data_IF_298479358431
#
_entry.id   IF_298479358431
#
_cell.length_a   1.000
_cell.length_b   1.000
_cell.length_c   1.000
_cell.angle_alpha   90.00
_cell.angle_beta   90.00
_cell.angle_gamma   90.00
#
_symmetry.space_group_name_H-M   'P 1'
#
loop_
_entity.id
_entity.type
_entity.pdbx_description
1 polymer ?
#
# COMPACT_ATOMS: atom_id res chain seq x y z
N UNK A 1 17.32 4.53 -28.12
CA UNK A 1 15.95 4.65 -28.53
C UNK A 1 15.15 3.81 -27.52
N UNK A 2 14.81 2.62 -27.44
CA UNK A 2 14.13 1.78 -27.00
C UNK A 2 14.28 2.10 -25.07
N UNK A 3 15.36 2.62 -24.99
CA UNK A 3 15.54 2.19 -23.45
C UNK A 3 14.80 3.88 -22.77
N UNK A 4 15.06 4.60 -23.65
CA UNK A 4 14.39 6.26 -23.31
C UNK A 4 12.67 6.18 -23.33
N UNK A 5 12.25 5.36 -24.09
CA UNK A 5 10.55 5.39 -24.77
C UNK A 5 10.31 4.12 -23.29
N UNK A 6 10.95 3.14 -22.88
CA UNK A 6 10.91 2.14 -21.61
C UNK A 6 11.00 3.30 -20.15
N UNK A 7 11.85 4.18 -20.12
CA UNK A 7 11.56 4.80 -18.94
C UNK A 7 10.93 5.57 -18.63
N UNK A 8 10.43 6.71 -20.30
CA UNK A 8 9.13 7.42 -20.24
C UNK A 8 7.90 6.96 -20.18
N UNK A 9 7.45 5.72 -20.55
CA UNK A 9 6.24 4.85 -20.55
C UNK A 9 6.04 4.54 -18.39
N UNK A 10 7.47 3.86 -17.91
CA UNK A 10 7.58 3.96 -16.52
C UNK A 10 6.87 5.05 -15.86
N UNK A 11 7.86 6.00 -16.24
CA UNK A 11 7.36 6.97 -15.24
C UNK A 11 6.03 7.66 -15.81
N UNK A 12 5.64 7.59 -17.06
CA UNK A 12 4.29 8.03 -16.82
C UNK A 12 2.88 7.20 -16.25
N UNK A 13 3.20 5.91 -16.23
CA UNK A 13 2.63 4.76 -15.45
C UNK A 13 2.53 5.30 -13.89
N UNK A 14 3.69 5.31 -13.33
CA UNK A 14 3.33 5.80 -12.03
C UNK A 14 2.71 7.35 -11.76
N UNK A 15 3.06 8.13 -12.26
CA UNK A 15 2.25 9.66 -12.38
C UNK A 15 0.27 9.26 -12.79
N UNK A 16 0.61 8.19 -13.80
CA UNK A 16 -0.69 8.00 -13.66
C UNK A 16 -1.75 7.51 -12.64
N UNK A 17 -0.87 6.01 -11.48
CA UNK A 17 -1.22 5.52 -10.47
C UNK A 17 -1.29 6.63 -9.53
N UNK A 18 -0.38 7.43 -9.03
CA UNK A 18 -0.11 8.49 -8.31
C UNK A 18 -1.99 9.67 -8.57
N UNK A 19 -1.70 10.03 -9.30
CA UNK A 19 -2.91 10.89 -9.95
C UNK A 19 -4.02 9.82 -9.45
N UNK A 20 -4.56 8.63 -9.93
CA UNK A 20 -5.83 8.05 -9.52
C UNK A 20 -6.15 8.20 -7.81
N UNK A 21 -5.08 7.73 -7.04
CA UNK A 21 -4.82 7.34 -6.04
C UNK A 21 -5.47 9.09 -5.18
N UNK A 22 -4.93 10.12 -5.31
CA UNK A 22 -5.22 11.31 -5.18
C UNK A 22 -7.08 11.17 -5.17
N UNK A 23 -7.34 11.15 -6.80
CA UNK A 23 -8.50 11.33 -7.09
C UNK A 23 -9.48 10.68 -6.05
N UNK A 24 -9.47 9.38 -6.29
CA UNK A 24 -10.12 8.37 -5.28
C UNK A 24 -10.37 8.64 -3.57
N UNK A 25 -9.03 8.85 -3.15
CA UNK A 25 -8.70 9.57 -1.52
C UNK A 25 -9.93 10.88 -1.24
N UNK A 26 -9.97 11.78 -2.13
CA UNK A 26 -10.66 12.87 -2.29
C UNK A 26 -12.16 12.63 -2.17
N UNK A 27 -12.34 11.61 -3.49
CA UNK A 27 -14.17 11.04 -3.27
C UNK A 27 -14.51 10.44 -1.91
N UNK A 28 -13.74 9.89 -1.47
CA UNK A 28 -14.35 9.08 0.16
C UNK A 28 -14.40 9.84 1.12
N UNK A 29 -14.08 11.36 1.10
CA UNK A 29 -13.90 11.94 2.10
C UNK A 29 -12.74 12.16 3.06
N UNK A 30 -12.02 11.33 3.07
CA UNK A 30 -10.83 10.70 3.42
C UNK A 30 -10.10 12.63 3.07
N UNK A 31 -10.31 13.45 3.72
CA UNK A 31 -9.22 14.57 3.68
C UNK A 31 -8.27 14.38 3.96
N UNK A 32 -7.38 13.74 3.71
CA UNK A 32 -5.76 13.79 4.11
C UNK A 32 -4.90 14.44 2.65
N UNK A 33 -4.62 15.42 2.21
CA UNK A 33 -3.57 16.17 1.05
C UNK A 33 -2.12 15.68 1.50
N UNK A 34 -2.08 14.36 2.36
CA UNK A 34 -0.56 13.27 2.05
C UNK A 34 -0.31 12.37 1.54
N UNK A 35 -0.92 12.06 0.57
CA UNK A 35 -0.92 11.12 -0.15
C UNK A 35 0.72 11.40 -1.37
N UNK A 36 0.95 12.63 -1.98
CA UNK A 36 1.90 13.47 -2.73
C UNK A 36 2.53 14.44 -1.32
N UNK A 37 3.96 14.21 -0.39
CA UNK A 37 4.35 15.64 -0.51
C UNK A 37 4.78 16.83 -1.07
N UNK A 38 4.69 17.87 -0.85
CA UNK A 38 5.45 18.48 -1.04
C UNK A 38 7.38 18.84 -1.79
N UNK A 39 7.46 18.23 -0.83
CA UNK A 39 9.02 17.57 -0.96
C UNK A 39 9.00 16.55 -2.32
N UNK A 40 8.01 15.80 -2.49
CA UNK A 40 7.48 14.56 -4.01
C UNK A 40 8.09 16.28 -5.07
N UNK A 41 6.89 16.56 -4.86
CA UNK A 41 6.42 17.57 -6.13
C UNK A 41 8.06 18.63 -6.05
N UNK A 42 8.58 19.16 -5.18
CA UNK A 42 9.75 19.63 -5.16
C UNK A 42 11.03 18.54 -6.19
N UNK A 43 11.48 17.41 -5.90
CA UNK A 43 12.00 16.87 -6.86
C UNK A 43 11.59 16.77 -7.85
N UNK A 44 10.51 16.70 -7.73
CA UNK A 44 9.89 15.95 -9.52
C UNK A 44 10.19 17.55 -10.22
N UNK A 45 10.27 18.86 -9.88
CA UNK A 45 10.35 20.12 -10.30
C UNK A 45 11.45 20.25 -10.49
N UNK A 46 12.34 19.93 -9.94
CA UNK A 46 13.80 20.17 -9.69
C UNK A 46 14.37 19.48 -11.13
N UNK A 47 14.26 17.99 -10.93
CA UNK A 47 15.27 17.42 -12.30
C UNK A 47 14.46 17.89 -13.35
N UNK A 48 12.69 17.82 -13.74
CA UNK A 48 12.10 18.15 -15.03
C UNK A 48 12.37 19.61 -15.23
N UNK A 49 12.65 20.97 -14.52
CA UNK A 49 12.98 21.98 -14.92
C UNK A 49 14.44 22.77 -14.59
N UNK A 50 14.72 22.15 -13.53
CA UNK A 50 16.70 22.33 -13.42
C UNK A 50 16.88 23.54 -12.30
N UNK A 51 15.42 23.17 -11.69
CA UNK A 51 15.43 24.08 -10.37
C UNK A 51 16.04 23.66 -8.91
N UNK A 52 16.23 24.87 -7.86
CA UNK A 52 16.15 24.14 -6.66
C UNK A 52 15.50 24.30 -5.48
N UNK A 53 14.40 24.13 -5.55
CA UNK A 53 13.06 23.94 -4.81
C UNK A 53 13.25 23.44 -3.73
N UNK A 54 12.86 24.38 -2.31
CA UNK A 54 12.92 23.45 -1.18
C UNK A 54 11.42 23.96 -0.49
N UNK A 55 11.05 22.85 0.24
CA UNK A 55 9.85 23.60 0.91
C UNK A 55 9.53 24.27 2.15
N UNK A 56 8.91 25.32 2.26
CA UNK A 56 8.85 25.93 2.92
C UNK A 56 8.45 25.96 4.56
N UNK A 57 7.90 24.89 4.67
CA UNK A 57 7.64 24.64 6.21
C UNK A 57 8.81 24.40 7.00
N UNK A 58 9.43 23.95 6.20
CA UNK A 58 11.13 23.61 6.75
C UNK A 58 12.05 24.88 7.33
N UNK A 59 11.74 25.71 6.93
CA UNK A 59 12.66 27.21 7.52
C UNK A 59 11.85 28.62 7.91
N UNK A 60 10.17 27.95 7.36
CA UNK A 60 9.20 29.39 8.78
C UNK A 60 7.77 28.76 8.83
N UNK A 61 7.35 28.61 9.84
CA UNK A 61 6.47 28.29 10.40
C UNK A 61 5.15 29.40 9.98
N UNK A 62 4.90 29.77 9.03
CA UNK A 62 3.94 30.66 8.88
C UNK A 62 3.51 31.14 7.44
N UNK A 63 4.36 30.29 6.18
CA UNK A 63 4.41 31.14 4.58
C UNK A 63 2.92 30.47 4.18
N UNK A 64 2.21 31.47 4.67
CA UNK A 64 0.72 31.10 4.19
C UNK A 64 0.24 30.77 2.34
N UNK A 65 1.43 31.40 1.63
CA UNK A 65 0.81 31.71 0.41
C UNK A 65 1.98 30.71 -0.73
N UNK A 66 2.68 30.52 -0.70
CA UNK A 66 3.23 29.18 -1.37
C UNK A 66 4.47 27.82 -0.58
N UNK A 67 4.44 27.07 -1.25
CA UNK A 67 4.77 25.55 -0.67
C UNK A 67 6.23 25.53 -0.94
N UNK A 68 6.43 25.87 -2.00
CA UNK A 68 8.01 25.42 -2.32
C UNK A 68 8.38 26.86 -2.94
N UNK A 69 9.84 27.06 -2.23
CA UNK A 69 10.66 28.34 -3.15
C UNK A 69 12.45 27.62 -3.60
N UNK A 70 12.61 28.09 -4.65
CA UNK A 70 13.82 27.95 -5.20
C UNK A 70 14.14 29.86 -5.07
N UNK A 71 15.07 29.72 -4.16
CA UNK A 71 15.43 31.60 -4.13
C UNK A 71 16.64 32.42 -4.76
N UNK A 72 16.74 31.07 -5.79
CA UNK A 72 18.31 31.19 -6.95
C UNK A 72 17.98 31.60 -8.12
N UNK A 73 16.59 30.79 -8.25
CA UNK A 73 16.09 31.25 -9.50
C UNK A 73 14.56 32.30 -9.35
N UNK A 74 14.68 32.60 -8.28
CA UNK A 74 12.93 33.47 -8.02
C UNK A 74 12.02 33.29 -7.93
N UNK A 75 12.07 31.52 -7.89
CA UNK A 75 10.65 30.81 -8.16
C UNK A 75 9.81 30.76 -6.99
N UNK A 76 9.08 30.61 -6.67
CA UNK A 76 7.69 30.19 -5.79
C UNK A 76 6.52 29.44 -6.61
N UNK A 77 6.33 27.92 -5.82
CA UNK A 77 5.19 27.29 -6.39
C UNK A 77 4.51 26.80 -5.09
N UNK A 78 3.17 27.06 -5.14
CA UNK A 78 2.27 26.74 -4.78
C UNK A 78 1.36 24.94 -5.21
N UNK A 79 1.80 24.35 -4.11
CA UNK A 79 1.37 22.92 -5.01
C UNK A 79 -0.09 22.79 -3.81
N UNK A 80 -1.08 22.22 -5.02
CA UNK A 80 -2.46 21.93 -4.48
C UNK A 80 -3.15 20.75 -5.12
N UNK A 81 -4.37 20.12 -3.95
CA UNK A 81 -4.70 19.10 -4.87
C UNK A 81 -5.99 19.87 -5.89
N UNK A 82 -6.09 20.44 -6.22
CA UNK A 82 -6.90 21.43 -7.16
C UNK A 82 -6.44 23.10 -7.29
N UNK A 83 -6.27 23.39 -8.71
CA UNK A 83 -5.56 24.80 -8.63
C UNK A 83 -6.74 24.99 -9.64
N UNK A 84 -7.79 26.08 -8.82
CA UNK A 84 -8.75 26.56 -9.89
C UNK A 84 -8.90 28.27 -9.88
N UNK A 85 -9.58 28.80 -10.51
CA UNK A 85 -9.29 30.25 -10.68
C UNK A 85 -9.60 30.63 -9.10
N UNK A 86 -10.25 30.32 -8.11
CA UNK A 86 -10.38 31.21 -6.90
C UNK A 86 -9.01 30.80 -6.29
N UNK A 87 -8.33 29.35 -6.59
CA UNK A 87 -7.40 29.49 -5.18
C UNK A 87 -5.97 30.07 -5.73
N UNK A 88 -5.93 30.46 -7.59
CA UNK A 88 -5.04 31.61 -7.87
C UNK A 88 -5.20 32.31 -7.92
N UNK A 89 -5.96 33.61 -7.40
CA UNK A 89 -6.50 35.02 -7.33
C UNK A 89 -6.27 35.10 -5.55
N UNK A 90 -6.47 33.94 -4.72
CA UNK A 90 -6.23 34.14 -3.44
C UNK A 90 -4.95 33.98 -3.24
N UNK A 91 -4.11 32.81 -3.84
CA UNK A 91 -2.74 32.71 -3.53
C UNK A 91 -1.93 34.13 -3.64
N UNK A 92 -2.51 34.58 -5.09
CA UNK A 92 -1.52 35.66 -5.81
C UNK A 92 -1.90 37.10 -4.55
N UNK A 93 -3.45 37.61 -3.99
CA UNK A 93 -3.70 38.15 -2.84
C UNK A 93 -2.87 38.36 -1.94
N UNK A 94 -2.86 37.01 -1.46
CA UNK A 94 -2.14 36.63 0.24
C UNK A 94 -0.18 36.86 -0.58
N UNK A 95 0.06 36.54 -1.71
CA UNK A 95 1.59 37.15 -1.59
C UNK A 95 1.47 38.35 -1.27
N UNK A 96 0.86 39.26 -1.45
CA UNK A 96 1.13 40.58 -1.09
C UNK A 96 1.56 41.11 0.25
N UNK A 97 1.20 40.48 1.05
CA UNK A 97 1.57 40.90 2.70
C UNK A 97 2.87 39.41 2.93
N UNK A 98 2.98 38.63 2.12
CA UNK A 98 4.16 37.55 2.29
C UNK A 98 5.15 37.95 2.53
N UNK A 99 6.08 37.23 3.35
CA UNK A 99 8.15 38.04 3.52
C UNK A 99 8.82 37.08 2.68
N UNK A 100 7.64 36.19 1.67
CA UNK A 100 8.87 35.94 0.77
C UNK A 100 8.47 36.30 -1.04
N UNK A 101 7.99 37.27 -0.80
CA UNK A 101 7.76 38.04 -1.78
C UNK A 101 8.83 38.54 -3.07
N UNK A 102 9.92 39.38 -2.11
CA UNK A 102 10.96 39.64 -2.17
C UNK A 102 11.51 38.67 -2.99
N UNK A 103 11.81 37.38 -2.31
CA UNK A 103 12.34 36.41 -2.99
C UNK A 103 12.08 35.76 -4.04
N UNK A 104 10.64 35.60 -4.36
CA UNK A 104 9.97 35.46 -5.82
C UNK A 104 9.79 36.62 -7.16
N UNK A 105 10.07 36.30 -8.08
CA UNK A 105 10.19 36.91 -9.28
C UNK A 105 9.29 36.46 -10.29
N UNK A 106 9.15 34.93 -10.71
CA UNK A 106 8.11 33.84 -10.76
C UNK A 106 6.76 32.72 -10.09
N UNK A 107 5.79 32.66 -9.86
CA UNK A 107 4.81 31.70 -9.19
C UNK A 107 4.58 31.01 -10.38
N UNK A 108 4.74 29.71 -10.02
CA UNK A 108 4.02 28.88 -10.14
C UNK A 108 2.79 27.96 -9.66
N UNK A 109 2.19 27.40 -9.90
CA UNK A 109 1.05 26.39 -9.00
C UNK A 109 1.41 25.12 -9.83
N UNK A 110 1.52 23.84 -8.71
CA UNK A 110 1.05 22.68 -9.31
C UNK A 110 -0.08 22.20 -8.65
N UNK A 111 -0.64 21.31 -9.90
CA UNK A 111 -2.12 20.66 -9.27
C UNK A 111 -1.73 19.51 -9.40
N UNK A 112 -1.86 19.01 -8.44
CA UNK A 112 -2.19 17.29 -8.03
C UNK A 112 -3.00 16.60 -9.29
N UNK A 113 -4.27 17.50 -9.25
CA UNK A 113 -5.25 16.71 -10.06
C UNK A 113 -5.37 17.16 -11.46
N UNK A 114 -6.30 16.66 -12.08
CA UNK A 114 -6.74 17.11 -13.58
C UNK A 114 -6.62 18.97 -13.57
N UNK A 115 -6.28 19.75 -14.43
CA UNK A 115 -5.83 21.01 -14.53
C UNK A 115 -7.10 21.94 -15.07
N UNK A 116 -7.66 22.85 -14.66
CA UNK A 116 -8.69 23.35 -16.06
C UNK A 116 -7.78 23.92 -16.92
N UNK A 117 -8.84 23.99 -18.04
CA UNK A 117 -8.55 24.20 -19.49
C UNK A 117 -8.54 25.87 -19.71
N UNK A 118 -9.31 26.59 -18.18
CA UNK A 118 -9.09 27.91 -18.37
C UNK A 118 -9.56 28.92 -17.13
N UNK A 119 -9.02 29.76 -17.14
CA UNK A 119 -8.40 30.80 -16.03
C UNK A 119 -9.14 31.90 -15.89
N UNK A 120 -10.02 32.40 -14.55
CA UNK A 120 -9.90 33.73 -14.79
C UNK A 120 -8.93 34.27 -13.58
N UNK A 121 -7.99 35.02 -13.74
CA UNK A 121 -7.19 35.55 -13.13
C UNK A 121 -7.15 37.40 -12.97
N UNK A 122 -7.92 37.37 -11.59
CA UNK A 122 -8.03 39.15 -11.32
C UNK A 122 -7.18 39.48 -10.54
N UNK A 123 -6.01 38.94 -9.82
CA UNK A 123 -5.60 39.23 -8.84
C UNK A 123 -4.10 39.94 -9.41
N UNK A 124 -3.33 40.79 -9.10
CA UNK A 124 -1.77 41.28 -9.68
C UNK A 124 -1.15 41.63 -7.97
N UNK A 125 -0.17 40.77 -8.06
CA UNK A 125 0.88 41.07 -7.14
C UNK A 125 2.86 41.48 -7.80
N UNK A 126 2.90 43.11 -7.47
CA UNK A 126 3.80 43.65 -8.23
C UNK A 126 4.96 42.77 -7.91
N UNK A 127 5.89 42.95 -9.19
CA UNK A 127 7.27 42.77 -8.82
C UNK A 127 7.00 40.56 -9.32
N UNK A 128 5.70 40.04 -9.18
CA UNK A 128 5.71 38.38 -9.70
C UNK A 128 5.41 38.47 -10.73
N UNK A 129 5.70 37.72 -11.61
CA UNK A 129 5.21 37.50 -13.29
C UNK A 129 4.44 36.17 -12.99
N UNK A 130 3.42 36.20 -13.49
CA UNK A 130 2.32 34.87 -13.68
C UNK A 130 1.39 35.10 -15.13
N UNK A 131 1.24 33.70 -15.68
CA UNK A 131 0.43 33.44 -16.48
C UNK A 131 0.02 31.94 -16.04
N UNK A 132 -1.45 31.82 -16.89
CA UNK A 132 -1.66 30.41 -17.19
C UNK A 132 -0.88 29.24 -17.52
N UNK A 133 -0.08 29.48 -18.29
CA UNK A 133 1.22 28.83 -18.66
C UNK A 133 2.08 28.01 -17.39
N UNK A 134 1.72 29.12 -16.34
CA UNK A 134 2.70 28.42 -15.08
C UNK A 134 1.69 27.65 -14.17
N UNK A 135 0.43 27.28 -14.55
CA UNK A 135 0.39 26.24 -13.67
C UNK A 135 0.20 24.64 -14.54
N UNK A 136 1.19 24.05 -13.43
CA UNK A 136 1.67 22.88 -14.00
C UNK A 136 0.88 21.93 -13.58
N UNK A 137 1.25 20.34 -13.96
CA UNK A 137 0.84 19.26 -13.94
C UNK A 137 2.01 17.99 -13.90
N UNK A 138 1.36 16.82 -13.38
CA UNK A 138 2.26 15.88 -13.87
C UNK A 138 2.50 15.49 -15.76
N UNK A 139 1.30 15.71 -16.40
CA UNK A 139 1.66 15.74 -17.49
C UNK A 139 2.59 16.66 -18.19
N UNK A 140 2.89 17.93 -17.47
CA UNK A 140 3.74 18.82 -17.83
C UNK A 140 5.10 18.79 -17.63
N UNK A 141 5.32 18.05 -16.44
CA UNK A 141 6.76 17.47 -15.65
C UNK A 141 7.27 16.33 -16.89
N UNK A 142 5.81 15.41 -17.46
CA UNK A 142 6.70 14.18 -18.30
C UNK A 142 7.23 15.44 -20.04
N UNK A 143 6.35 16.39 -20.27
CA UNK A 143 6.36 17.03 -21.24
C UNK A 143 8.08 17.35 -20.99
N UNK A 144 8.56 17.79 -20.01
CA UNK A 144 9.57 18.97 -19.58
C UNK A 144 10.55 18.09 -19.54
N UNK A 145 10.31 17.44 -19.12
CA UNK A 145 11.62 15.67 -19.02
C UNK A 145 11.94 15.22 -20.28
N UNK A 146 11.03 15.01 -21.17
CA UNK A 146 11.09 14.57 -22.17
C UNK A 146 12.19 15.30 -23.29
N UNK A 147 11.85 16.85 -23.05
CA UNK A 147 12.23 18.18 -23.63
C UNK A 147 13.91 18.58 -23.31
N UNK A 148 14.03 18.22 -21.98
CA UNK A 148 15.10 18.24 -21.57
C UNK A 148 16.12 16.93 -22.13
N UNK A 149 15.94 15.97 -22.10
CA UNK A 149 16.85 14.73 -22.14
C UNK A 149 17.49 14.95 -23.02
N UNK A 150 18.74 15.33 -23.59
CA UNK A 150 19.81 15.01 -24.24
C UNK A 150 20.48 13.58 -24.67
N UNK A 151 19.67 12.48 -23.16
CA UNK A 151 20.29 11.45 -23.51
C UNK A 151 19.13 10.73 -22.10
N UNK A 152 19.63 9.72 -21.42
CA UNK A 152 18.67 8.97 -20.50
C UNK A 152 19.07 9.15 -18.91
N UNK A 153 19.84 9.64 -18.46
CA UNK A 153 20.45 10.31 -17.40
C UNK A 153 19.32 10.63 -16.51
N UNK A 154 18.53 12.23 -16.97
CA UNK A 154 17.56 13.19 -16.59
C UNK A 154 16.28 11.93 -16.47
N UNK A 155 15.79 10.56 -17.42
CA UNK A 155 14.98 10.18 -17.40
C UNK A 155 15.40 8.92 -16.06
N UNK A 156 16.09 8.71 -15.36
CA UNK A 156 16.63 7.32 -14.89
C UNK A 156 16.56 8.42 -13.52
N UNK A 157 16.89 9.88 -13.81
CA UNK A 157 16.84 10.44 -12.26
C UNK A 157 15.53 10.66 -11.52
N UNK A 158 14.79 11.07 -13.20
CA UNK A 158 13.56 11.69 -12.97
C UNK A 158 12.42 10.03 -12.76
N UNK A 159 12.55 8.77 -12.49
CA UNK A 159 12.60 7.67 -12.47
C UNK A 159 12.74 7.22 -11.22
N UNK A 160 13.85 7.29 -10.98
CA UNK A 160 14.54 7.21 -9.39
C UNK A 160 13.45 8.10 -8.58
N UNK A 161 13.87 9.27 -8.37
CA UNK A 161 12.77 10.60 -8.10
C UNK A 161 11.49 9.65 -7.68
N UNK A 162 10.72 9.21 -8.86
CA UNK A 162 9.61 8.47 -8.89
C UNK A 162 9.20 7.64 -8.13
N UNK A 163 10.46 6.32 -8.26
CA UNK A 163 9.96 5.18 -7.47
C UNK A 163 10.10 4.96 -6.18
N UNK A 164 11.61 6.09 -5.42
CA UNK A 164 11.65 6.23 -4.25
C UNK A 164 10.43 6.68 -3.41
N UNK A 165 9.53 7.95 -3.70
CA UNK A 165 8.76 8.40 -3.24
C UNK A 165 7.45 7.51 -3.94
N UNK A 166 7.21 7.02 -4.49
CA UNK A 166 6.32 5.32 -5.16
C UNK A 166 6.10 4.29 -3.88
N UNK A 167 7.47 3.61 -3.52
CA UNK A 167 7.01 3.22 -2.13
C UNK A 167 6.44 3.25 -1.08
N UNK A 168 6.27 4.99 -0.69
CA UNK A 168 5.98 5.41 0.44
C UNK A 168 4.51 5.05 0.34
N UNK A 169 3.93 5.73 -0.99
CA UNK A 169 2.44 5.73 -1.22
C UNK A 169 1.61 4.21 -1.50
N UNK A 170 2.11 3.16 -1.41
CA UNK A 170 0.96 1.47 -0.67
C UNK A 170 1.57 2.20 0.79
N UNK A 171 1.94 2.08 1.56
CA UNK A 171 1.98 2.35 2.93
C UNK A 171 1.30 3.32 3.56
N UNK A 172 0.66 4.50 2.69
CA UNK A 172 -0.55 5.40 3.24
C UNK A 172 -1.73 4.98 2.61
N UNK A 173 -1.60 4.14 1.58
CA UNK A 173 -3.30 3.85 1.04
C UNK A 173 -3.37 2.38 1.95
N UNK A 174 -2.70 1.69 2.31
CA UNK A 174 -2.95 0.80 3.65
C UNK A 174 -2.97 1.21 4.76
N UNK A 175 -2.89 2.23 5.12
CA UNK A 175 -3.19 2.92 6.11
C UNK A 175 -4.54 3.52 6.76
N UNK A 176 -5.15 4.04 5.08
CA UNK A 176 -6.32 4.20 4.88
C UNK A 176 -7.73 2.65 4.74
N UNK A 177 -7.08 2.01 3.62
CA UNK A 177 -7.95 0.86 3.86
C UNK A 177 -8.20 -0.10 4.88
N UNK A 178 -7.58 0.39 6.07
CA UNK A 178 -7.81 0.27 7.63
C UNK A 178 -9.52 0.50 7.57
N UNK A 179 -9.88 1.13 6.76
CA UNK A 179 -11.27 1.64 6.81
C UNK A 179 -12.50 0.66 6.48
N UNK A 180 -12.10 -0.10 5.91
CA UNK A 180 -12.74 -1.45 4.89
C UNK A 180 -12.36 -2.47 6.31
N UNK A 181 -11.75 -2.75 6.99
CA UNK A 181 -11.56 -3.11 8.32
C UNK A 181 -12.71 -4.00 9.22
N UNK A 182 -14.08 -3.77 8.68
CA UNK A 182 -15.12 -4.59 9.23
C UNK A 182 -15.66 -5.76 8.76
N UNK A 183 -15.12 -5.92 7.97
CA UNK A 183 -15.39 -7.48 6.89
C UNK A 183 -13.47 -8.57 7.18
N UNK A 184 -12.54 -8.07 7.67
CA UNK A 184 -11.19 -8.36 7.21
C UNK A 184 -11.23 -8.75 8.99
N UNK A 185 -11.23 -8.38 10.04
CA UNK A 185 -10.64 -8.44 11.66
C UNK A 185 -10.82 -9.69 11.77
N UNK A 186 -11.11 -10.34 11.07
CA UNK A 186 -10.97 -11.92 11.59
C UNK A 186 -9.44 -12.87 10.81
N UNK A 187 -8.86 -12.02 9.91
CA UNK A 187 -7.14 -12.59 9.44
C UNK A 187 -6.37 -11.82 10.01
N UNK A 188 -5.12 -12.01 10.00
CA UNK A 188 -3.96 -11.46 10.77
C UNK A 188 -3.41 -10.25 10.49
N UNK A 189 -3.94 -9.16 10.35
CA UNK A 189 -3.33 -8.00 9.59
C UNK A 189 -1.60 -7.48 9.60
N UNK A 190 -0.97 -8.69 10.24
CA UNK A 190 0.90 -8.66 10.70
C UNK A 190 1.54 -9.54 9.72
N UNK A 191 1.13 -10.76 9.36
CA UNK A 191 1.25 -11.23 7.95
C UNK A 191 0.80 -10.47 6.47
N UNK A 192 -0.03 -9.75 5.99
CA UNK A 192 -0.45 -8.87 5.11
C UNK A 192 1.23 -8.00 5.22
N UNK A 193 0.82 -7.17 6.44
CA UNK A 193 1.48 -5.85 6.42
C UNK A 193 3.40 -6.49 6.09
N UNK A 194 4.00 -7.43 6.76
CA UNK A 194 5.07 -7.44 6.85
C UNK A 194 5.16 -8.49 5.43
N UNK A 195 4.61 -9.21 4.81
CA UNK A 195 4.71 -9.89 3.63
C UNK A 195 4.40 -8.75 2.42
N UNK A 196 3.68 -7.98 2.68
CA UNK A 196 3.44 -6.81 1.36
C UNK A 196 4.61 -5.85 1.51
N UNK A 197 5.23 -5.82 2.72
CA UNK A 197 6.87 -4.57 3.04
C UNK A 197 7.98 -5.51 2.71
N UNK A 198 7.76 -6.70 2.25
CA UNK A 198 9.36 -7.36 1.76
C UNK A 198 8.93 -7.86 0.12
N UNK A 199 7.09 -7.77 -0.52
CA UNK A 199 6.87 -8.02 -1.17
C UNK A 199 7.11 -6.73 -1.94
N UNK A 200 6.90 -5.79 -1.99
CA UNK A 200 7.16 -4.36 -1.65
C UNK A 200 8.89 -4.09 -2.33
N UNK A 201 9.78 -4.35 -1.01
CA UNK A 201 10.97 -4.63 -0.94
C UNK A 201 11.89 -5.36 -2.03
N UNK A 202 11.05 -6.62 -2.49
CA UNK A 202 11.51 -7.68 -3.22
C UNK A 202 11.64 -7.60 -4.86
N UNK A 203 10.56 -6.77 -5.71
CA UNK A 203 9.71 -6.80 -6.83
C UNK A 203 10.67 -5.66 -7.65
N UNK A 204 11.46 -4.69 -7.55
CA UNK A 204 11.85 -3.65 -7.95
C UNK A 204 12.89 -4.14 -9.58
N UNK A 205 12.40 -4.76 -10.48
CA UNK A 205 13.09 -4.87 -11.77
C UNK A 205 12.08 -5.63 -12.81
N UNK A 206 11.32 -4.76 -13.55
CA UNK A 206 10.57 -4.96 -14.89
C UNK A 206 9.49 -5.88 -14.42
N UNK A 207 8.99 -6.16 -13.75
CA UNK A 207 7.55 -6.88 -13.38
C UNK A 207 6.61 -5.73 -13.14
N UNK A 208 7.04 -4.85 -12.48
CA UNK A 208 6.18 -4.22 -11.97
C UNK A 208 5.50 -2.69 -12.56
N UNK A 209 6.19 -2.18 -13.69
CA UNK A 209 5.12 -1.47 -14.40
C UNK A 209 3.62 -1.93 -15.15
N UNK A 210 3.57 -3.24 -15.10
CA UNK A 210 2.78 -4.28 -15.91
C UNK A 210 2.06 -4.69 -14.81
N UNK A 211 2.51 -4.86 -13.54
CA UNK A 211 1.31 -4.95 -12.71
C UNK A 211 0.46 -3.67 -12.38
N UNK A 212 1.48 -2.47 -12.09
CA UNK A 212 0.57 -1.11 -11.72
C UNK A 212 -0.30 -1.28 -12.93
N UNK A 213 -0.15 -1.33 -14.19
CA UNK A 213 -1.40 -1.35 -15.16
C UNK A 213 -2.27 -1.97 -15.17
N UNK A 214 -2.15 -3.25 -14.81
CA UNK A 214 -3.38 -4.36 -14.50
C UNK A 214 -3.95 -3.61 -13.39
N UNK A 215 -3.62 -3.19 -12.32
CA UNK A 215 -4.35 -2.27 -11.06
C UNK A 215 -5.43 -1.16 -11.87
N UNK A 216 -4.42 -0.57 -12.55
CA UNK A 216 -4.66 0.88 -13.75
C UNK A 216 -6.41 0.16 -14.07
N UNK A 217 -6.37 -0.51 -14.90
CA UNK A 217 -6.94 -0.92 -15.90
C UNK A 217 -8.02 -1.58 -15.11
N UNK A 218 -8.30 -2.25 -14.07
CA UNK A 218 -9.16 -2.73 -13.26
C UNK A 218 -9.89 -1.78 -12.26
N UNK A 219 -9.71 -0.74 -12.12
CA UNK A 219 -10.02 0.27 -11.80
C UNK A 219 -10.99 1.43 -12.65
N UNK A 220 -10.61 1.17 -13.77
CA UNK A 220 -11.32 1.30 -14.81
C UNK A 220 -12.38 0.93 -15.50
N UNK A 221 -12.59 -0.36 -14.51
CA UNK A 221 -13.24 -1.64 -14.78
C UNK A 221 -13.54 -2.14 -16.64
N UNK A 222 -11.89 -1.92 -17.24
CA UNK A 222 -11.23 -2.97 -18.32
C UNK A 222 -10.90 -3.68 -18.18
N UNK A 223 -12.05 -4.49 -17.69
CA UNK A 223 -11.65 -6.10 -17.04
C UNK A 223 -11.16 -7.34 -17.78
N UNK A 224 -11.12 -7.00 -18.82
CA UNK A 224 -10.58 -8.01 -20.13
C UNK A 224 -9.11 -6.97 -20.52
N UNK A 225 -8.81 -5.84 -20.62
CA UNK A 225 -7.69 -5.41 -21.06
C UNK A 225 -6.32 -5.72 -19.75
N UNK A 226 -7.21 -5.68 -18.72
CA UNK A 226 -6.12 -5.94 -17.22
C UNK A 226 -6.37 -7.77 -17.38
N UNK A 227 -7.21 -8.03 -18.09
CA UNK A 227 -6.74 -9.91 -17.82
C UNK A 227 -6.00 -10.17 -19.23
N UNK A 228 -5.79 -9.03 -20.18
CA UNK A 228 -4.89 -9.98 -21.39
C UNK A 228 -3.31 -9.67 -21.27
N UNK A 229 -3.52 -8.41 -20.35
CA UNK A 229 -2.21 -7.99 -19.67
C UNK A 229 -1.75 -9.14 -18.58
N UNK A 230 -2.20 -9.78 -17.83
CA UNK A 230 -2.05 -10.50 -16.72
C UNK A 230 -1.88 -11.85 -17.52
N UNK A 231 -2.29 -12.37 -17.93
CA UNK A 231 -2.01 -13.67 -19.14
C UNK A 231 -1.27 -13.32 -20.01
N UNK A 232 -0.59 -11.78 -20.23
CA UNK A 232 0.46 -12.01 -20.97
C UNK A 232 1.99 -11.92 -19.91
N UNK A 233 1.66 -11.66 -18.73
CA UNK A 233 2.70 -11.50 -17.56
C UNK A 233 2.74 -13.19 -17.05
N UNK A 234 1.96 -13.91 -16.92
CA UNK A 234 2.08 -15.13 -16.50
C UNK A 234 2.97 -16.05 -17.38
N UNK A 235 3.01 -15.73 -18.60
CA UNK A 235 3.50 -16.59 -19.85
C UNK A 235 4.52 -15.91 -19.89
N UNK A 236 5.48 -15.08 -19.56
CA UNK A 236 6.81 -14.64 -19.40
C UNK A 236 7.55 -14.75 -18.55
N UNK A 237 7.66 -15.09 -17.37
CA UNK A 237 8.22 -14.58 -16.24
C UNK A 237 8.58 -16.31 -15.71
N UNK A 238 9.72 -16.83 -16.77
CA UNK A 238 10.21 -18.37 -16.31
C UNK A 238 11.15 -18.16 -15.29
N UNK A 239 11.01 -17.14 -14.22
CA UNK A 239 12.49 -17.48 -13.03
C UNK A 239 11.78 -16.56 -11.79
N UNK A 240 10.71 -16.18 -11.44
CA UNK A 240 10.46 -16.26 -9.95
C UNK A 240 9.25 -17.07 -10.10
N UNK A 241 8.41 -18.09 -9.59
CA UNK A 241 7.88 -18.91 -10.18
C UNK A 241 6.72 -18.80 -9.34
N UNK A 242 6.58 -19.26 -7.61
CA UNK A 242 5.35 -19.65 -6.88
C UNK A 242 4.64 -18.30 -5.94
N UNK A 243 5.87 -17.23 -5.76
CA UNK A 243 5.39 -16.60 -4.90
C UNK A 243 4.64 -15.50 -6.30
N UNK A 244 5.13 -15.10 -7.22
CA UNK A 244 4.26 -14.30 -8.29
C UNK A 244 3.03 -14.65 -8.20
N UNK A 245 2.60 -15.81 -8.59
CA UNK A 245 1.50 -16.35 -9.08
C UNK A 245 0.81 -16.43 -7.70
N UNK A 246 1.29 -16.51 -6.52
CA UNK A 246 0.59 -15.96 -5.19
C UNK A 246 -0.08 -14.78 -5.04
N UNK A 247 0.75 -13.46 -5.57
CA UNK A 247 0.55 -12.07 -5.94
C UNK A 247 -0.67 -12.06 -6.51
N UNK A 248 -0.16 -12.52 -7.57
CA UNK A 248 -1.74 -12.37 -8.41
C UNK A 248 -2.85 -12.83 -8.22
N UNK A 249 -2.92 -14.08 -7.92
CA UNK A 249 -4.04 -14.57 -6.67
C UNK A 249 -4.27 -14.37 -5.77
N UNK A 250 -3.88 -13.44 -5.12
CA UNK A 250 -4.21 -12.59 -4.46
C UNK A 250 -5.13 -11.18 -5.12
N UNK A 251 -4.47 -10.39 -5.56
CA UNK A 251 -5.21 -9.28 -6.33
C UNK A 251 -6.33 -9.90 -6.91
N UNK A 252 -6.31 -11.34 -7.75
CA UNK A 252 -7.95 -11.58 -8.56
C UNK A 252 -9.08 -12.00 -7.31
N UNK A 253 -8.30 -12.20 -6.08
CA UNK A 253 -9.38 -12.67 -4.95
C UNK A 253 -9.96 -11.01 -4.62
N UNK A 254 -9.02 -10.22 -4.47
CA UNK A 254 -9.53 -8.77 -3.92
C UNK A 254 -10.73 -8.10 -4.93
N UNK A 255 -10.54 -8.48 -6.19
CA UNK A 255 -11.52 -8.14 -7.16
C UNK A 255 -12.77 -9.77 -7.91
N UNK A 256 -12.97 -10.82 -6.62
CA UNK A 256 -13.93 -11.48 -6.62
C UNK A 256 -13.70 -12.16 -7.76
N UNK A 257 -12.40 -12.24 -8.56
CA UNK A 257 -12.35 -13.11 -10.28
C UNK A 257 -12.33 -14.78 -9.72
N UNK A 258 -12.93 -15.46 -10.14
CA UNK A 258 -12.87 -16.99 -9.89
C UNK A 258 -11.21 -17.39 -10.94
N UNK A 259 -10.28 -16.12 -11.53
CA UNK A 259 -9.46 -16.52 -12.16
C UNK A 259 -7.98 -16.84 -10.72
N UNK A 260 -8.34 -16.07 -9.82
CA UNK A 260 -7.68 -16.42 -8.52
C UNK A 260 -7.50 -18.00 -7.87
N UNK A 261 -8.28 -18.85 -8.48
CA UNK A 261 -7.90 -20.09 -7.85
C UNK A 261 -6.80 -20.81 -9.05
N UNK A 262 -6.56 -20.36 -10.80
CA UNK A 262 -5.49 -20.57 -11.66
C UNK A 262 -4.59 -20.37 -11.12
N UNK A 263 -4.11 -19.32 -10.74
CA UNK A 263 -3.19 -18.63 -10.30
C UNK A 263 -2.39 -19.11 -8.37
N UNK A 264 -3.52 -19.52 -7.52
CA UNK A 264 -3.56 -20.49 -6.51
C UNK A 264 -2.43 -21.70 -6.97
N UNK A 265 -3.28 -22.48 -7.34
CA UNK A 265 -2.84 -23.85 -8.57
C UNK A 265 -1.57 -23.64 -9.25
N UNK A 266 -1.36 -22.59 -9.99
CA UNK A 266 -0.50 -22.63 -10.28
C UNK A 266 1.08 -22.67 -9.96
N UNK A 267 1.03 -21.77 -8.69
CA UNK A 267 2.10 -21.66 -6.97
C UNK A 267 2.16 -22.66 -6.57
N UNK A 268 1.03 -23.57 -6.75
CA UNK A 268 0.75 -24.62 -5.84
C UNK A 268 1.27 -26.06 -6.94
N UNK A 269 1.38 -25.68 -7.87
CA UNK A 269 2.16 -26.52 -8.52
C UNK A 269 3.65 -26.38 -9.10
N UNK A 270 4.16 -25.21 -8.45
CA UNK A 270 5.53 -24.74 -9.21
C UNK A 270 6.78 -25.68 -7.92
N UNK A 271 5.70 -25.54 -6.58
CA UNK A 271 6.58 -26.23 -5.66
C UNK A 271 5.13 -26.79 -4.87
N UNK A 272 4.85 -28.03 -5.69
CA UNK A 272 3.65 -29.06 -4.65
C UNK A 272 3.70 -29.71 -3.38
N UNK A 273 5.08 -29.48 -2.77
CA UNK A 273 5.93 -30.22 -1.47
C UNK A 273 6.02 -29.01 -0.44
N UNK A 274 5.78 -28.22 -0.98
CA UNK A 274 6.05 -27.04 -0.12
C UNK A 274 4.48 -26.65 0.85
N UNK A 275 4.56 -26.89 2.34
CA UNK A 275 3.37 -26.61 2.96
C UNK A 275 3.08 -25.09 3.10
N UNK A 276 3.92 -24.19 3.15
CA UNK A 276 3.77 -22.72 2.98
C UNK A 276 3.15 -22.20 1.90
N UNK A 277 3.33 -22.62 0.56
CA UNK A 277 2.65 -22.02 -0.72
C UNK A 277 0.94 -22.99 -0.62
N UNK A 278 1.07 -24.03 -0.09
CA UNK A 278 -0.45 -24.90 -0.33
C UNK A 278 -0.84 -24.07 0.98
N UNK A 279 -0.67 -23.09 2.41
CA UNK A 279 -1.10 -23.10 3.48
C UNK A 279 -1.57 -21.53 3.17
N UNK A 280 -1.14 -20.73 1.93
CA UNK A 280 -1.37 -19.74 1.48
C UNK A 280 -2.72 -19.65 0.51
N UNK A 281 -2.62 -21.00 -0.57
CA UNK A 281 -3.05 -21.13 -1.18
C UNK A 281 -5.41 -21.81 -0.20
N UNK A 282 -4.91 -22.30 0.77
CA UNK A 282 -5.69 -22.65 1.73
C UNK A 282 -6.70 -21.21 1.92
N UNK A 283 -5.62 -20.02 2.65
CA UNK A 283 -6.26 -19.16 3.11
C UNK A 283 -7.06 -18.28 1.67
N UNK A 284 -6.45 -18.16 0.15
CA UNK A 284 -7.13 -17.79 -0.35
C UNK A 284 -8.83 -18.14 -0.91
N UNK A 285 -8.70 -19.76 -0.61
CA UNK A 285 -9.73 -20.69 -0.58
C UNK A 285 -11.08 -20.47 0.50
N UNK A 286 -10.25 -19.55 1.61
CA UNK A 286 -10.98 -19.22 2.44
C UNK A 286 -11.64 -17.82 2.35
N UNK A 287 -11.08 -16.58 2.11
CA UNK A 287 -11.53 -15.96 1.90
C UNK A 287 -12.28 -15.89 0.86
N UNK A 288 -12.29 -16.61 -0.03
CA UNK A 288 -13.84 -16.54 -0.95
C UNK A 288 -14.64 -17.61 -0.72
N UNK A 289 -15.00 -18.12 0.63
CA UNK A 289 -15.78 -18.60 0.93
C UNK A 289 -16.19 -20.02 0.34
N UNK A 290 -15.06 -20.89 -0.35
CA UNK A 290 -14.60 -21.91 -0.71
C UNK A 290 -13.76 -23.01 0.53
N UNK A 291 -14.65 -22.86 1.46
CA UNK A 291 -14.47 -23.22 2.99
C UNK A 291 -14.15 -24.65 3.06
N UNK A 292 -14.91 -25.47 2.07
CA UNK A 292 -14.35 -27.45 2.53
C UNK A 292 -13.31 -27.62 1.42
N UNK A 293 -12.84 -27.14 0.50
CA UNK A 293 -11.50 -26.70 -0.42
C UNK A 293 -10.49 -26.58 0.68
N UNK A 294 -10.62 -25.26 1.31
CA UNK A 294 -9.30 -24.53 2.20
C UNK A 294 -9.74 -25.68 3.08
N UNK A 295 -10.27 -26.50 3.71
CA UNK A 295 -10.34 -26.84 4.64
C UNK A 295 -9.22 -28.16 4.12
N UNK A 296 -9.34 -29.16 3.25
CA UNK A 296 -9.05 -30.16 2.39
C UNK A 296 -7.17 -29.40 2.59
N UNK A 297 -7.23 -28.69 1.57
CA UNK A 297 -5.84 -28.14 1.31
C UNK A 297 -5.17 -27.88 2.86
N UNK A 298 -5.64 -27.82 3.83
CA UNK A 298 -5.32 -27.28 5.20
C UNK A 298 -4.82 -29.16 6.07
N UNK A 299 -5.58 -29.88 5.85
CA UNK A 299 -5.36 -31.24 6.61
C UNK A 299 -4.30 -31.76 5.24
N UNK A 300 -4.41 -31.64 4.42
CA UNK A 300 -3.51 -32.12 3.16
C UNK A 300 -1.56 -31.58 4.02
N UNK A 301 -1.65 -30.02 4.52
CA UNK A 301 -0.72 -30.14 4.89
C UNK A 301 -0.46 -30.53 5.93
N UNK A 302 -0.86 -30.86 7.34
CA UNK A 302 -0.66 -31.59 8.01
C UNK A 302 -0.46 -32.75 7.73
N UNK A 303 -0.96 -33.81 7.14
CA UNK A 303 -0.28 -35.02 6.89
C UNK A 303 1.15 -35.18 6.32
N UNK A 304 2.27 -33.93 6.21
CA UNK A 304 3.14 -33.95 5.19
C UNK A 304 4.31 -35.17 6.24
N UNK A 305 5.36 -35.48 5.74
CA UNK A 305 6.19 -35.67 6.86
C UNK A 305 7.21 -35.08 7.22
N UNK A 306 7.79 -34.16 6.38
CA UNK A 306 8.29 -33.43 6.42
C UNK A 306 8.07 -32.08 6.67
N UNK A 307 6.91 -31.44 7.31
CA UNK A 307 6.09 -30.46 8.05
C UNK A 307 6.61 -29.88 8.95
N UNK A 308 7.83 -29.09 9.24
CA UNK A 308 7.90 -27.89 10.36
C UNK A 308 7.42 -27.72 11.33
N UNK A 309 7.69 -27.64 12.66
CA UNK A 309 6.74 -27.47 13.90
C UNK A 309 6.06 -25.83 13.60
N UNK A 310 7.08 -24.72 13.27
CA UNK A 310 6.50 -23.81 12.82
C UNK A 310 5.79 -23.47 11.62
N UNK A 311 5.45 -24.67 10.69
CA UNK A 311 4.83 -24.63 9.66
C UNK A 311 3.26 -25.24 9.81
N UNK A 312 3.57 -26.36 10.89
CA UNK A 312 2.59 -27.06 11.22
C UNK A 312 1.66 -25.97 12.52
N UNK A 313 2.24 -25.39 13.36
CA UNK A 313 1.65 -24.43 14.04
C UNK A 313 0.50 -23.03 13.07
N UNK A 314 1.36 -23.06 12.07
CA UNK A 314 0.47 -21.68 11.26
C UNK A 314 -0.76 -22.64 10.67
N UNK A 315 -0.45 -23.74 10.19
CA UNK A 315 -1.68 -24.32 9.29
C UNK A 315 -2.68 -24.67 10.27
N UNK A 316 -2.46 -25.67 11.66
CA UNK A 316 -3.36 -25.09 12.46
C UNK A 316 -3.75 -24.25 13.02
N UNK A 317 -3.02 -23.41 13.36
CA UNK A 317 -4.19 -21.72 13.94
C UNK A 317 -5.20 -21.16 12.27
N UNK A 318 -4.39 -21.11 11.28
CA UNK A 318 -5.44 -20.80 10.07
C UNK A 318 -6.57 -21.78 10.10
N UNK A 319 -6.45 -23.04 10.29
CA UNK A 319 -7.31 -24.39 10.56
C UNK A 319 -8.59 -23.82 11.55
N UNK A 320 -7.93 -23.59 12.71
CA UNK A 320 -8.56 -22.98 13.80
C UNK A 320 -10.04 -21.41 13.17
N UNK A 321 -9.00 -21.17 12.79
CA UNK A 321 -10.02 -19.70 12.30
C UNK A 321 -10.85 -20.67 11.22
N UNK A 322 -10.56 -20.85 10.24
CA UNK A 322 -11.22 -21.76 9.52
C UNK A 322 -12.40 -21.95 10.46
N UNK A 323 -12.76 -23.38 11.04
CA UNK A 323 -13.47 -23.45 11.59
C UNK A 323 -14.11 -22.73 13.01
N UNK A 324 -13.63 -21.58 13.38
CA UNK A 324 -14.29 -20.76 14.16
C UNK A 324 -15.22 -19.66 12.83
N UNK A 325 -15.07 -19.33 12.17
CA UNK A 325 -15.54 -18.47 10.99
C UNK A 325 -16.69 -19.15 10.46
N UNK A 326 -16.51 -20.76 10.64
CA UNK A 326 -17.45 -21.53 9.85
C UNK A 326 -18.78 -22.00 10.95
N UNK A 327 -18.41 -21.22 12.11
CA UNK A 327 -19.30 -21.97 13.80
C UNK A 327 -19.28 -23.17 14.12
N UNK A 328 -18.28 -23.50 13.76
CA UNK A 328 -17.34 -25.00 14.19
C UNK A 328 -16.53 -25.16 15.33
N UNK A 329 -17.10 -24.48 16.34
CA UNK A 329 -16.54 -23.96 17.23
C UNK A 329 -15.32 -24.97 18.05
N UNK A 330 -16.08 -26.16 18.33
CA UNK A 330 -15.27 -27.22 18.67
C UNK A 330 -14.25 -27.80 18.38
N UNK A 331 -14.23 -27.86 17.06
CA UNK A 331 -12.97 -27.87 15.76
C UNK A 331 -11.74 -26.89 15.62
N UNK A 332 -12.48 -25.71 16.02
CA UNK A 332 -11.70 -24.94 16.13
C UNK A 332 -10.73 -24.58 17.40
N UNK A 333 -11.33 -25.32 18.96
CA UNK A 333 -10.59 -25.02 20.42
C UNK A 333 -9.77 -26.29 19.53
N UNK A 334 -10.13 -27.28 19.07
CA UNK A 334 -9.26 -28.54 18.89
C UNK A 334 -8.22 -28.01 17.95
N UNK A 335 -8.45 -27.07 17.60
CA UNK A 335 -7.11 -26.59 16.31
C UNK A 335 -6.07 -25.33 16.70
N UNK A 336 -6.69 -24.42 17.75
CA UNK A 336 -5.90 -23.80 18.46
C UNK A 336 -5.48 -24.27 19.49
N UNK A 337 -5.66 -25.32 20.08
CA UNK A 337 -5.04 -25.95 21.44
C UNK A 337 -4.07 -26.76 21.13
N UNK A 338 -3.77 -27.40 19.99
CA UNK A 338 -2.74 -28.23 19.41
C UNK A 338 -1.73 -26.99 18.54
N UNK A 339 -2.37 -25.49 18.48
CA UNK A 339 -1.63 -24.64 17.62
C UNK A 339 -0.64 -24.25 18.54
N UNK A 340 -1.22 -23.75 19.79
CA UNK A 340 -1.02 -23.28 21.12
C UNK A 340 0.37 -24.01 21.60
N UNK A 341 0.31 -25.04 22.04
CA UNK A 341 0.85 -26.61 22.43
C UNK A 341 2.31 -26.23 21.57
N UNK A 342 2.45 -25.81 20.50
CA UNK A 342 3.64 -26.12 19.68
C UNK A 342 4.04 -24.86 19.76
N UNK A 343 3.42 -23.77 19.98
CA UNK A 343 3.69 -22.38 20.05
C UNK A 343 4.49 -21.90 20.84
N UNK A 344 3.83 -22.79 21.91
CA UNK A 344 4.79 -22.89 23.24
C UNK A 344 6.11 -23.40 23.09
N UNK A 345 5.89 -24.55 22.66
CA UNK A 345 7.51 -25.94 22.23
C UNK A 345 8.70 -24.51 21.52
N UNK A 346 8.12 -23.93 20.63
CA UNK A 346 9.11 -23.28 19.76
C UNK A 346 9.05 -21.59 20.08
N UNK A 347 9.15 -21.35 20.99
CA UNK A 347 8.91 -20.02 21.95
C UNK A 347 8.13 -19.08 20.86
N UNK A 348 7.16 -19.33 19.94
CA UNK A 348 6.69 -18.37 19.06
C UNK A 348 5.52 -17.38 19.75
N UNK A 349 5.99 -16.65 20.58
CA UNK A 349 5.16 -15.08 21.36
C UNK A 349 3.65 -14.50 21.34
N UNK A 350 4.21 -14.59 19.51
CA UNK A 350 2.71 -13.82 18.75
C UNK A 350 1.94 -14.62 18.20
N UNK A 351 2.34 -16.57 17.55
CA UNK A 351 1.47 -17.25 17.56
C UNK A 351 0.05 -17.50 18.94
N UNK A 352 1.29 -17.59 19.94
CA UNK A 352 0.52 -18.20 21.12
C UNK A 352 -0.71 -16.92 21.43
N UNK A 353 -0.30 -15.71 21.60
CA UNK A 353 -1.31 -14.09 22.05
C UNK A 353 -2.29 -14.83 21.04
N UNK A 354 -1.78 -15.11 19.66
CA UNK A 354 -3.40 -15.13 18.64
C UNK A 354 -4.51 -16.72 18.58
N UNK A 355 -3.54 -18.02 19.10
CA UNK A 355 -3.82 -19.02 19.73
C UNK A 355 -4.86 -18.64 20.75
N UNK A 356 -4.69 -18.10 21.82
CA UNK A 356 -5.25 -17.91 23.15
C UNK A 356 -6.35 -16.73 22.66
N UNK A 357 -6.17 -15.94 21.92
CA UNK A 357 -7.45 -15.23 21.50
C UNK A 357 -8.40 -15.91 20.73
N UNK A 358 -7.84 -16.13 19.62
CA UNK A 358 -8.67 -17.30 19.14
C UNK A 358 -9.27 -18.44 19.88
N UNK A 359 -8.98 -19.02 20.90
CA UNK A 359 -9.82 -19.52 22.09
C UNK A 359 -10.66 -19.03 22.66
N UNK A 360 -10.46 -17.49 23.58
CA UNK A 360 -11.14 -16.59 23.90
C UNK A 360 -12.26 -16.52 23.28
N UNK A 361 -11.86 -16.17 21.58
CA UNK A 361 -13.40 -15.85 20.81
C UNK A 361 -14.20 -17.52 20.51
N UNK A 362 -13.83 -18.12 20.79
CA UNK A 362 -14.38 -19.70 20.56
C UNK A 362 -15.44 -20.04 21.41
N UNK A 363 -14.50 -19.86 22.69
CA UNK A 363 -15.51 -19.69 24.53
C UNK A 363 -16.77 -18.98 24.08
N UNK A 364 -16.38 -17.38 23.98
CA UNK A 364 -17.64 -16.40 24.25
C UNK A 364 -18.65 -16.48 23.24
N UNK A 365 -18.46 -17.27 21.86
CA UNK A 365 -19.51 -17.53 21.19
C UNK A 365 -20.28 -19.21 21.10
N UNK A 366 -19.96 -19.85 22.29
CA UNK A 366 -20.10 -20.91 23.19
C UNK A 366 -20.93 -20.72 24.53
N UNK A 367 -21.16 -19.21 24.64
CA UNK A 367 -21.20 -18.97 26.14
C UNK A 367 -21.03 -18.80 27.30
N UNK A 368 -19.26 -19.69 27.12
CA UNK A 368 -18.30 -20.49 28.68
C UNK A 368 -18.16 -18.92 28.69
N UNK A 369 -18.27 -17.84 29.15
CA UNK A 369 -17.53 -16.41 29.89
C UNK A 369 -16.50 -16.57 30.40
N UNK A 370 -16.28 -17.69 31.40
CA UNK A 370 -15.32 -17.96 32.32
C UNK A 370 -14.17 -18.15 31.77
N UNK A 371 -13.90 -19.49 31.12
CA UNK A 371 -13.11 -19.56 30.27
C UNK A 371 -12.63 -18.34 28.88
N UNK A 372 -13.55 -17.97 28.49
CA UNK A 372 -13.39 -17.11 27.49
C UNK A 372 -12.80 -15.76 28.12
N UNK A 373 -13.18 -15.20 29.31
CA UNK A 373 -12.40 -14.61 29.78
C UNK A 373 -10.95 -14.41 30.61
N UNK A 374 -10.61 -16.10 30.78
CA UNK A 374 -9.35 -16.49 31.34
C UNK A 374 -8.29 -16.97 29.48
N UNK A 375 -8.93 -16.84 29.10
CA UNK A 375 -7.97 -17.15 27.79
C UNK A 375 -7.75 -15.72 26.96
N UNK A 376 -8.52 -14.67 27.29
CA UNK A 376 -8.40 -13.48 26.72
C UNK A 376 -7.46 -12.59 27.95
N UNK A 377 -7.54 -12.79 28.76
CA UNK A 377 -6.89 -12.10 29.97
C UNK A 377 -5.01 -12.58 30.34
N UNK A 378 -5.27 -13.96 29.67
CA UNK A 378 -3.51 -14.42 29.08
C UNK A 378 -3.07 -14.27 27.94
N UNK A 379 -3.95 -13.99 27.28
CA UNK A 379 -3.53 -13.11 25.91
C UNK A 379 -2.86 -11.77 26.04
N UNK A 380 -3.70 -11.51 26.78
CA UNK A 380 -3.50 -9.95 26.73
C UNK A 380 -2.23 -9.60 27.69
N UNK A 381 -1.99 -10.49 29.03
CA UNK A 381 -0.93 -10.24 29.70
C UNK A 381 0.29 -10.83 29.03
N UNK A 382 0.59 -11.61 28.24
CA UNK A 382 1.01 -11.96 27.28
C UNK A 382 1.63 -11.04 26.16
N UNK A 383 0.90 -10.69 25.85
CA UNK A 383 0.96 -9.55 24.82
C UNK A 383 1.56 -8.20 25.78
N UNK A 384 1.56 -7.86 27.08
CA UNK A 384 1.89 -6.47 27.20
C UNK A 384 3.22 -6.99 27.58
N UNK A 385 3.56 -8.09 28.50
CA UNK A 385 5.29 -8.51 28.69
C UNK A 385 5.64 -8.26 27.73
N UNK A 386 5.50 -8.99 26.34
CA UNK A 386 6.31 -9.17 24.95
C UNK A 386 6.08 -7.96 24.59
N UNK A 387 5.05 -6.58 24.50
CA UNK A 387 5.62 -5.73 23.85
C UNK A 387 6.43 -5.16 25.26
N UNK A 388 6.98 -4.96 26.03
CA UNK A 388 7.70 -4.41 26.94
C UNK A 388 9.27 -4.84 27.00
N UNK A 389 9.24 -6.00 27.04
CA UNK A 389 10.55 -7.16 26.85
C UNK A 389 10.81 -7.30 25.33
N UNK A 390 10.14 -6.98 24.48
CA UNK A 390 10.96 -6.82 22.97
C UNK A 390 11.37 -5.62 22.50
N UNK A 391 12.55 -5.81 21.97
CA UNK A 391 13.67 -4.92 21.81
C UNK A 391 13.66 -4.32 20.06
N UNK A 392 12.57 -5.17 19.02
CA UNK A 392 12.56 -5.32 17.98
C UNK A 392 11.32 -3.93 17.44
N UNK A 393 11.58 -2.82 16.79
CA UNK A 393 10.39 -2.33 16.96
C UNK A 393 9.72 -2.70 15.44
N UNK A 394 9.80 -3.79 14.56
CA UNK A 394 8.72 -4.72 13.77
C UNK A 394 8.04 -5.19 14.58
N UNK A 395 8.70 -5.81 15.47
CA UNK A 395 7.46 -7.13 16.75
C UNK A 395 6.97 -6.01 17.42
N UNK A 396 7.68 -4.87 18.12
CA UNK A 396 6.75 -4.33 18.63
C UNK A 396 5.37 -3.39 17.96
N UNK A 397 5.76 -3.15 16.35
CA UNK A 397 4.36 -2.34 15.50
C UNK A 397 3.06 -3.85 15.55
N UNK A 398 3.85 -5.16 15.01
CA UNK A 398 2.73 -6.17 15.79
C UNK A 398 2.22 -6.41 16.78
N UNK A 399 2.61 -6.31 17.68
CA UNK A 399 2.14 -6.64 19.10
C UNK A 399 1.21 -5.29 19.40
N UNK A 400 1.75 -3.99 18.80
CA UNK A 400 0.54 -3.36 19.22
C UNK A 400 -0.73 -3.49 17.68
N UNK A 401 -0.60 -3.13 17.10
CA UNK A 401 -1.67 -4.00 15.63
C UNK A 401 -2.76 -5.21 16.88
N UNK A 402 -1.83 -6.17 17.16
CA UNK A 402 -2.91 -7.33 18.00
C UNK A 402 -3.68 -6.75 19.15
N UNK A 403 -2.64 -5.60 19.64
CA UNK A 403 -3.74 -4.81 21.11
C UNK A 403 -5.10 -3.84 20.53
N UNK A 404 -4.65 -3.40 19.73
CA UNK A 404 -5.98 -2.93 18.89
C UNK A 404 -6.86 -3.83 18.36
N UNK A 405 -6.68 -4.79 18.16
CA UNK A 405 -7.53 -5.75 17.49
C UNK A 405 -7.70 -7.27 18.46
N UNK A 406 -7.38 -6.60 20.02
CA UNK A 406 -7.70 -7.61 20.84
C UNK A 406 -8.87 -6.79 21.98
N UNK A 407 -8.86 -5.41 21.85
CA UNK A 407 -9.65 -4.78 22.35
C UNK A 407 -10.96 -4.24 21.42
N UNK A 408 -11.29 -4.87 20.02
CA UNK A 408 -12.36 -4.54 19.88
C UNK A 408 -13.19 -5.82 19.70
N UNK A 409 -13.05 -6.80 20.05
CA UNK A 409 -14.04 -7.58 20.31
C UNK A 409 -14.23 -8.06 21.80
#
# INVERSE_FOLDING_TARGET
>A
MLERKALLDEIATYFAVLKFFIETNTASGFVDTNIVSEDFVASILNVSHKWNLANTNHTTTNAKSIDLLDESNRIGVQVSSRVDSKKINSTINGLIENEHRTKIGELFFFSLKQKQTRYKVDAECPGIKFTTKNVLDFNQVIRKTKALSTGVDDLRQMRDVVIKNFSEIPRRIIEKATAISNWLSHFDDSIVDKKLEELLGRSFQTGETLKAQVILLIEKNELNQAKELLDSLANTSRKMAAQDFIDIANLYTLLGSDQADIYYSHAASLDPESVKEANLYAIGLMLRGRLPEAEKVFKACLEKEDITLKEREAVLGNLGFLYKNNGRFSKSIDSFEKALVISESIDHKIGRIKHLNGLGSCYLNLENLELSDQYFSQAKSLLDDTLKTSKDDSEKKELRSIKSNLLTN
#
